data_IF_648107859519
#
_entry.id   IF_648107859519
#
_cell.length_a   1.000
_cell.length_b   1.000
_cell.length_c   1.000
_cell.angle_alpha   90.00
_cell.angle_beta   90.00
_cell.angle_gamma   90.00
#
_symmetry.space_group_name_H-M   'P 1'
#
loop_
_entity.id
_entity.type
_entity.pdbx_description
1 polymer ?
#
# COMPACT_ATOMS: atom_id res chain seq x y z
N UNK A 1 13.35 0.31 21.09
CA UNK A 1 13.36 1.05 19.77
C UNK A 1 13.08 0.34 18.71
N UNK A 2 12.26 0.67 17.92
CA UNK A 2 11.95 0.09 16.22
C UNK A 2 11.90 -1.48 16.16
N UNK A 3 10.69 -2.16 16.24
CA UNK A 3 9.96 -3.14 15.42
C UNK A 3 9.79 -2.91 14.22
N UNK A 4 11.28 -2.50 13.43
CA UNK A 4 11.10 -2.35 12.00
C UNK A 4 12.11 -3.83 10.94
N UNK A 5 11.48 -4.39 10.63
CA UNK A 5 12.36 -5.24 9.35
C UNK A 5 13.58 -4.86 8.92
N UNK A 6 13.28 -3.70 8.53
CA UNK A 6 14.15 -2.76 7.86
C UNK A 6 15.50 -3.18 8.81
N UNK A 7 15.77 -2.16 9.56
CA UNK A 7 16.85 -2.40 10.69
C UNK A 7 17.34 -3.82 11.20
N UNK A 8 16.70 -4.55 11.32
CA UNK A 8 16.91 -5.95 11.58
C UNK A 8 17.65 -6.25 10.13
N UNK A 9 17.20 -6.02 8.99
CA UNK A 9 18.15 -6.37 7.70
C UNK A 9 19.39 -5.70 7.82
N UNK A 10 19.37 -4.63 8.12
CA UNK A 10 20.52 -3.87 8.17
C UNK A 10 21.25 -4.02 9.39
N UNK A 11 21.24 -4.85 10.61
CA UNK A 11 21.83 -5.29 11.19
C UNK A 11 22.38 -6.34 10.94
N UNK A 12 21.92 -7.66 9.85
CA UNK A 12 21.82 -8.65 9.95
C UNK A 12 23.15 -8.46 8.84
N UNK A 13 23.19 -7.59 7.82
CA UNK A 13 23.73 -8.06 6.76
C UNK A 13 24.65 -6.44 6.97
N UNK A 14 25.08 -6.26 8.56
CA UNK A 14 25.94 -5.39 8.52
C UNK A 14 27.41 -5.37 8.20
N UNK A 15 27.49 -4.42 7.15
CA UNK A 15 29.06 -4.18 6.23
C UNK A 15 28.70 -4.76 4.94
N UNK A 16 27.44 -5.33 4.37
CA UNK A 16 27.48 -6.01 3.26
C UNK A 16 26.33 -5.35 2.45
N UNK A 17 26.17 -4.14 2.00
CA UNK A 17 25.75 -3.22 1.68
C UNK A 17 24.69 -3.87 0.32
N UNK A 18 25.78 -5.18 -0.29
CA UNK A 18 24.79 -6.04 -1.92
C UNK A 18 23.60 -6.42 -0.86
N UNK A 19 24.21 -7.25 -0.35
CA UNK A 19 22.98 -8.53 0.44
C UNK A 19 21.84 -7.65 0.79
N UNK A 20 21.86 -6.30 1.35
CA UNK A 20 20.75 -5.17 2.25
C UNK A 20 20.12 -4.99 0.85
N UNK A 21 21.12 -4.62 -0.13
CA UNK A 21 20.34 -4.28 -1.22
C UNK A 21 18.97 -5.34 -1.94
N UNK A 22 19.49 -6.29 -2.07
CA UNK A 22 19.22 -7.68 -2.40
C UNK A 22 17.62 -7.86 -1.78
N UNK A 23 17.80 -8.45 -0.40
CA UNK A 23 16.53 -8.57 0.54
C UNK A 23 15.78 -7.48 0.64
N UNK A 24 16.15 -6.02 0.37
CA UNK A 24 15.26 -5.36 0.42
C UNK A 24 14.23 -4.84 -1.06
N UNK A 25 15.23 -5.34 -2.11
CA UNK A 25 14.71 -5.20 -3.24
C UNK A 25 13.59 -6.65 -3.38
N UNK A 26 13.71 -7.62 -3.42
CA UNK A 26 12.77 -9.01 -3.23
C UNK A 26 11.35 -8.90 -2.42
N UNK A 27 11.81 -8.05 -1.24
CA UNK A 27 10.46 -7.83 -0.19
C UNK A 27 10.01 -7.00 -1.63
N UNK A 28 10.58 -5.99 -2.30
CA UNK A 28 9.62 -5.07 -3.54
C UNK A 28 8.88 -6.03 -3.91
N UNK A 29 9.79 -6.82 -4.89
CA UNK A 29 8.98 -7.48 -5.77
C UNK A 29 7.88 -8.24 -5.21
N UNK A 30 8.24 -8.51 -4.08
CA UNK A 30 7.05 -9.51 -3.80
C UNK A 30 5.40 -8.91 -3.33
N UNK A 31 5.72 -7.82 -2.93
CA UNK A 31 4.63 -6.45 -2.81
C UNK A 31 3.90 -6.31 -4.08
N UNK A 32 4.77 -6.18 -5.55
CA UNK A 32 4.92 -5.69 -6.61
C UNK A 32 3.80 -7.05 -7.01
N UNK A 33 4.26 -8.19 -7.14
CA UNK A 33 3.56 -9.70 -7.72
C UNK A 33 2.03 -9.69 -7.13
N UNK A 34 2.38 -9.56 -5.70
CA UNK A 34 1.02 -9.64 -4.65
C UNK A 34 -0.07 -8.71 -4.77
N UNK A 35 0.18 -8.09 -6.11
CA UNK A 35 -0.98 -6.75 -6.41
C UNK A 35 -1.36 -6.51 -7.99
N UNK A 36 -0.20 -6.64 -8.40
CA UNK A 36 0.28 -6.62 -9.64
C UNK A 36 1.44 -6.59 -10.32
N UNK A 37 1.48 -8.00 -11.00
CA UNK A 37 2.84 -8.48 -11.93
C UNK A 37 3.14 -8.01 -12.74
N UNK A 38 2.52 -6.86 -13.57
CA UNK A 38 3.20 -5.46 -14.57
C UNK A 38 4.11 -5.19 -13.94
N UNK A 39 3.94 -4.88 -12.70
CA UNK A 39 5.29 -4.13 -11.74
C UNK A 39 6.34 -4.23 -11.71
N UNK A 40 6.71 -5.89 -12.00
CA UNK A 40 7.88 -6.28 -12.21
C UNK A 40 8.55 -6.10 -13.79
N UNK A 41 8.22 -5.50 -14.65
CA UNK A 41 8.61 -5.63 -15.83
C UNK A 41 10.14 -4.22 -15.84
N UNK A 42 9.56 -3.80 -15.55
CA UNK A 42 10.48 -2.14 -15.24
C UNK A 42 11.88 -2.66 -14.42
N UNK A 43 11.63 -3.31 -13.28
CA UNK A 43 12.98 -3.84 -12.65
C UNK A 43 13.72 -5.01 -13.57
N UNK A 44 12.93 -5.77 -14.04
CA UNK A 44 13.17 -7.08 -15.36
C UNK A 44 14.29 -6.20 -16.41
N UNK A 45 13.54 -5.21 -17.22
CA UNK A 45 14.48 -4.98 -17.80
C UNK A 45 15.34 -4.14 -17.29
N UNK A 46 15.45 -3.16 -16.40
CA UNK A 46 16.88 -2.72 -15.57
C UNK A 46 18.05 -3.31 -15.59
N UNK A 47 17.77 -5.01 -14.52
CA UNK A 47 18.32 -5.98 -14.73
C UNK A 47 19.07 -6.64 -15.67
N UNK A 48 18.15 -6.87 -16.86
CA UNK A 48 19.09 -7.42 -17.95
C UNK A 48 19.56 -6.24 -18.79
N UNK A 49 19.06 -4.68 -18.53
CA UNK A 49 20.46 -3.75 -19.81
C UNK A 49 21.56 -3.80 -18.70
N UNK A 50 21.39 -3.75 -17.09
CA UNK A 50 22.76 -3.62 -16.52
C UNK A 50 23.88 -4.58 -16.58
N UNK A 51 23.27 -6.42 -16.68
CA UNK A 51 24.16 -7.01 -16.94
C UNK A 51 25.10 -7.26 -18.23
N UNK A 52 24.65 -6.88 -19.07
CA UNK A 52 24.86 -6.66 -20.52
C UNK A 52 24.75 -8.41 -21.58
N UNK A 53 24.49 -9.25 -20.60
CA UNK A 53 24.55 -10.14 -21.16
C UNK A 53 23.07 -10.41 -21.08
N UNK A 54 22.65 -10.97 -22.68
CA UNK A 54 21.16 -12.42 -22.57
C UNK A 54 21.67 -12.70 -20.98
N UNK A 55 20.18 -13.23 -20.72
CA UNK A 55 20.28 -14.45 -19.60
C UNK A 55 20.87 -15.98 -20.37
N UNK A 56 22.29 -15.30 -20.33
CA UNK A 56 22.64 -17.03 -20.90
C UNK A 56 23.07 -17.80 -19.95
N UNK A 57 23.25 -17.43 -18.79
CA UNK A 57 23.16 -18.55 -17.67
C UNK A 57 22.25 -18.66 -16.48
N UNK A 58 21.22 -17.55 -16.63
CA UNK A 58 20.02 -18.21 -15.68
C UNK A 58 19.56 -19.88 -15.98
N UNK A 59 18.77 -20.44 -15.47
CA UNK A 59 18.42 -21.79 -14.90
C UNK A 59 16.88 -21.37 -15.93
N UNK A 60 16.50 -22.72 -16.72
CA UNK A 60 15.66 -22.36 -17.75
C UNK A 60 14.16 -21.69 -16.67
N UNK A 61 14.16 -21.71 -15.82
CA UNK A 61 13.31 -21.13 -14.73
C UNK A 61 12.87 -19.55 -14.93
N UNK A 62 14.23 -19.25 -14.91
CA UNK A 62 14.27 -17.64 -14.35
C UNK A 62 13.97 -16.83 -15.61
N UNK A 63 14.11 -17.69 -16.67
CA UNK A 63 14.04 -17.12 -18.25
C UNK A 63 12.50 -17.38 -19.03
N UNK A 64 11.65 -18.75 -18.16
CA UNK A 64 10.45 -18.73 -17.71
C UNK A 64 9.80 -17.89 -17.19
N UNK A 65 10.27 -17.56 -16.53
CA UNK A 65 9.26 -16.42 -15.17
C UNK A 65 9.13 -15.07 -15.44
N UNK A 66 10.30 -14.65 -16.04
CA UNK A 66 10.79 -13.63 -17.29
C UNK A 66 9.68 -13.16 -18.10
N UNK A 67 9.23 -14.36 -19.06
CA UNK A 67 8.10 -14.61 -20.33
C UNK A 67 7.31 -14.60 -19.67
N UNK A 68 6.98 -15.20 -18.81
CA UNK A 68 5.57 -14.89 -18.32
C UNK A 68 5.37 -13.37 -18.05
N UNK A 69 5.96 -12.81 -17.34
CA UNK A 69 6.01 -11.47 -16.62
C UNK A 69 5.60 -10.37 -18.02
N UNK A 70 6.19 -10.75 -19.01
CA UNK A 70 5.95 -9.96 -20.21
C UNK A 70 5.03 -10.44 -21.03
N UNK A 71 4.20 -11.86 -21.14
CA UNK A 71 3.21 -11.90 -21.35
C UNK A 71 1.86 -10.99 -20.97
N UNK A 72 2.12 -11.61 -19.40
CA UNK A 72 1.00 -10.98 -18.06
C UNK A 72 0.69 -9.41 -18.89
N UNK A 73 2.30 -9.10 -18.81
CA UNK A 73 2.18 -7.30 -18.78
C UNK A 73 2.25 -6.52 -20.68
N UNK A 74 1.82 -7.46 -21.00
CA UNK A 74 1.36 -7.55 -22.68
C UNK A 74 -0.17 -7.56 -22.77
N UNK A 75 -0.70 -8.64 -22.02
CA UNK A 75 -2.43 -8.89 -22.03
C UNK A 75 -2.91 -8.07 -21.51
N UNK A 76 -4.02 -8.05 -22.03
CA UNK A 76 -5.43 -7.25 -21.28
C UNK A 76 -5.81 -7.75 -19.81
N UNK A 77 -5.29 -8.25 -19.55
CA UNK A 77 -5.48 -9.15 -17.79
C UNK A 77 -5.35 -8.08 -16.54
N UNK A 78 -6.57 -7.99 -16.14
CA UNK A 78 -6.59 -7.03 -15.45
C UNK A 78 -6.31 -7.75 -13.74
N UNK A 79 -5.25 -6.87 -12.84
CA UNK A 79 -5.31 -7.52 -11.79
C UNK A 79 -6.36 -7.90 -10.62
N UNK A 80 -6.59 -9.16 -10.21
CA UNK A 80 -7.76 -9.08 -9.39
C UNK A 80 -8.01 -8.69 -8.29
N UNK A 81 -6.93 -7.97 -7.39
CA UNK A 81 -7.49 -6.84 -6.76
C UNK A 81 -7.96 -5.50 -7.62
N UNK A 82 -7.91 -5.19 -8.59
CA UNK A 82 -8.69 -4.33 -8.74
C UNK A 82 -10.54 -4.39 -9.42
N UNK A 83 -10.17 -6.10 -9.93
CA UNK A 83 -12.01 -6.20 -9.89
C UNK A 83 -12.36 -6.41 -8.50
N UNK A 84 -12.06 -6.65 -7.29
CA UNK A 84 -11.99 -6.48 -6.11
C UNK A 84 -12.95 -5.17 -5.50
N UNK A 85 -11.68 -4.30 -5.69
CA UNK A 85 -11.92 -2.95 -5.69
C UNK A 85 -13.27 -2.36 -6.06
N UNK A 86 -13.33 -2.66 -7.63
CA UNK A 86 -14.48 -2.36 -8.17
C UNK A 86 -16.08 -3.05 -7.63
N UNK A 87 -15.69 -4.00 -7.27
CA UNK A 87 -17.17 -4.52 -6.45
C UNK A 87 -17.40 -4.33 -4.93
N UNK A 88 -16.28 -3.48 -4.65
CA UNK A 88 -16.47 -2.99 -3.44
C UNK A 88 -16.65 -1.14 -3.75
N UNK A 89 -16.21 -0.76 -4.39
CA UNK A 89 -16.77 0.51 -5.15
C UNK A 89 -18.40 0.52 -5.93
N UNK A 90 -19.03 -0.35 -6.34
CA UNK A 90 -20.29 -0.47 -6.84
C UNK A 90 -20.63 -1.05 -5.93
N UNK A 91 -20.65 -1.37 -4.46
CA UNK A 91 -21.30 -1.64 -3.54
C UNK A 91 -21.72 0.29 -2.50
N UNK A 92 -20.58 0.38 -2.82
CA UNK A 92 -20.56 1.61 -1.74
C UNK A 92 -21.61 2.62 -2.20
N UNK A 93 -21.18 2.95 -3.71
CA UNK A 93 -21.51 4.33 -4.99
C UNK A 93 -22.72 4.71 -4.87
N UNK A 94 -23.57 3.56 -4.42
CA UNK A 94 -25.15 3.43 -4.69
C UNK A 94 -25.82 4.50 -2.96
N UNK A 95 -24.85 4.58 -1.99
CA UNK A 95 -25.01 4.83 -0.50
C UNK A 95 -25.18 6.45 -1.14
N UNK A 96 -26.20 6.97 -0.64
CA UNK A 96 -26.20 8.25 -0.40
C UNK A 96 -25.06 9.02 0.87
N UNK A 97 -24.53 10.19 0.76
CA UNK A 97 -23.78 11.29 1.50
C UNK A 97 -22.67 10.72 1.25
N UNK A 98 -21.32 10.49 2.95
CA UNK A 98 -20.42 10.33 3.01
C UNK A 98 -20.27 8.92 2.78
N UNK A 99 -20.81 8.07 3.41
CA UNK A 99 -21.00 6.30 2.38
C UNK A 99 -20.51 6.09 1.25
N UNK A 100 -21.47 7.09 0.59
CA UNK A 100 -21.31 6.77 -0.97
C UNK A 100 -19.43 7.53 -1.13
N UNK A 101 -19.04 7.92 -0.57
CA UNK A 101 -17.34 8.42 -0.78
C UNK A 101 -16.76 7.42 -0.36
N UNK A 102 -15.60 7.14 -1.46
CA UNK A 102 -14.44 6.23 -0.89
C UNK A 102 -13.32 6.66 -1.47
N UNK A 103 -11.93 6.76 -0.43
CA UNK A 103 -10.16 6.64 -1.00
C UNK A 103 -9.78 5.49 -1.31
N UNK A 104 -9.17 5.16 -2.11
CA UNK A 104 -8.49 3.96 -2.38
C UNK A 104 -7.07 4.04 -2.36
N UNK A 105 -6.24 3.78 -1.12
CA UNK A 105 -4.74 3.78 -0.75
C UNK A 105 -4.01 2.81 -1.91
N UNK A 106 -2.80 3.08 -2.40
CA UNK A 106 -1.81 2.53 -3.02
C UNK A 106 -0.64 3.36 -2.96
N UNK A 107 0.66 2.29 -2.48
CA UNK A 107 1.71 3.01 -2.80
C UNK A 107 2.21 3.06 -3.84
N UNK A 108 2.04 2.19 -4.53
CA UNK A 108 2.35 2.08 -6.06
C UNK A 108 1.42 3.15 -7.06
N UNK A 109 2.85 3.69 -7.61
CA UNK A 109 2.18 4.76 -8.78
C UNK A 109 1.19 4.39 -10.00
N UNK A 110 2.02 3.36 -10.56
CA UNK A 110 1.73 2.50 -11.60
C UNK A 110 0.26 2.13 -11.40
N UNK A 111 0.45 1.50 -10.33
CA UNK A 111 -1.06 0.76 -10.02
C UNK A 111 -2.08 1.79 -9.68
N UNK A 112 -1.76 3.14 -9.17
CA UNK A 112 -2.52 4.21 -8.99
C UNK A 112 -3.20 4.64 -10.22
N UNK A 113 -2.17 4.97 -11.49
CA UNK A 113 -3.22 5.32 -12.83
C UNK A 113 -3.63 3.76 -13.51
N UNK A 114 -3.27 3.10 -13.38
CA UNK A 114 -3.91 1.79 -13.88
C UNK A 114 -5.26 1.27 -13.37
N UNK A 115 -5.29 1.50 -11.83
CA UNK A 115 -6.45 1.37 -11.28
C UNK A 115 -7.45 2.29 -11.92
N UNK A 116 -7.21 3.55 -11.98
CA UNK A 116 -7.76 4.95 -12.78
C UNK A 116 -8.45 4.74 -13.71
N UNK A 117 -7.47 4.22 -14.19
CA UNK A 117 -8.03 4.09 -16.08
C UNK A 117 -8.99 2.75 -16.23
N UNK A 118 -8.69 1.82 -15.36
CA UNK A 118 -9.84 0.26 -15.17
C UNK A 118 -10.60 0.84 -14.77
N UNK A 119 -11.54 1.72 -13.51
CA UNK A 119 -12.33 1.73 -13.21
C UNK A 119 -13.01 2.93 -13.80
N UNK A 120 -12.54 3.96 -15.00
CA UNK A 120 -13.26 4.75 -15.92
C UNK A 120 -13.61 3.97 -16.76
N UNK A 121 -13.00 2.70 -17.56
CA UNK A 121 -13.50 1.89 -18.58
C UNK A 121 -14.79 1.22 -18.01
N UNK A 122 -15.18 1.30 -16.23
CA UNK A 122 -15.98 0.91 -16.15
C UNK A 122 -17.37 1.69 -15.96
N UNK A 123 -16.66 2.82 -15.90
CA UNK A 123 -17.68 3.90 -15.98
C UNK A 123 -17.97 4.10 -14.40
N UNK A 124 -16.70 4.56 -13.73
CA UNK A 124 -16.81 4.92 -12.34
C UNK A 124 -15.66 6.11 -12.32
N UNK A 125 -16.19 7.21 -11.99
CA UNK A 125 -15.67 8.31 -12.02
C UNK A 125 -14.71 8.40 -10.79
N UNK A 126 -13.13 8.77 -11.17
CA UNK A 126 -12.40 9.12 -9.58
C UNK A 126 -11.23 10.12 -10.26
N UNK A 127 -10.47 10.54 -9.06
CA UNK A 127 -9.26 11.08 -9.46
C UNK A 127 -8.18 10.67 -8.94
N UNK A 128 -7.27 11.47 -8.68
CA UNK A 128 -5.46 10.55 -8.37
C UNK A 128 -4.99 11.45 -7.98
N UNK A 129 -4.20 11.27 -6.57
CA UNK A 129 -4.04 12.30 -5.74
C UNK A 129 -2.23 11.11 -5.42
N UNK A 130 -1.20 11.83 -5.89
CA UNK A 130 -0.17 11.54 -5.94
C UNK A 130 1.10 12.44 -6.06
N UNK A 131 2.35 12.00 -5.97
CA UNK A 131 3.45 12.87 -5.67
C UNK A 131 3.42 14.10 -7.26
N UNK A 132 2.72 13.43 -7.82
CA UNK A 132 3.08 14.79 -9.75
C UNK A 132 1.45 15.03 -9.95
N UNK A 133 0.88 15.18 -8.51
CA UNK A 133 -0.65 15.84 -8.90
C UNK A 133 -0.15 17.11 -8.28
N UNK A 134 -0.49 18.53 -9.51
CA UNK A 134 -0.37 19.61 -9.42
C UNK A 134 -0.17 20.49 -8.29
N UNK A 135 -0.04 21.64 -7.47
CA UNK A 135 -0.70 22.07 -6.52
C UNK A 135 -0.92 23.90 -7.59
N UNK A 136 -1.44 24.46 -6.06
CA UNK A 136 -2.63 25.25 -6.88
C UNK A 136 -1.82 27.09 -7.11
N UNK A 137 0.19 26.76 -7.02
CA UNK A 137 1.12 27.25 -7.14
C UNK A 137 1.63 26.96 -8.89
N UNK A 138 1.40 26.16 -9.40
CA UNK A 138 1.57 25.45 -10.79
C UNK A 138 0.50 25.61 -11.93
N UNK A 139 -0.57 26.39 -11.67
CA UNK A 139 -1.71 26.35 -12.36
C UNK A 139 -1.34 26.66 -13.39
N UNK A 140 -1.47 26.05 -15.10
CA UNK A 140 -1.97 26.42 -16.63
C UNK A 140 -0.50 25.66 -16.95
N UNK A 141 -0.30 24.42 -16.47
CA UNK A 141 -0.12 23.17 -16.91
C UNK A 141 -0.93 22.44 -17.62
N UNK A 142 -1.49 21.92 -18.70
CA UNK A 142 -2.29 21.23 -19.25
C UNK A 142 -3.68 20.82 -18.71
N UNK A 143 -4.27 21.72 -18.20
CA UNK A 143 -5.92 21.27 -18.00
C UNK A 143 -6.16 20.31 -17.05
N UNK A 144 -5.19 19.83 -15.67
CA UNK A 144 -5.07 18.90 -15.06
C UNK A 144 -5.61 19.62 -13.60
N UNK A 145 -6.42 19.04 -13.20
CA UNK A 145 -6.79 19.63 -11.29
C UNK A 145 -5.78 19.63 -10.55
N UNK A 146 -5.51 20.92 -9.73
CA UNK A 146 -5.28 20.97 -8.64
C UNK A 146 -5.43 20.02 -7.46
N UNK A 147 -4.32 19.68 -6.80
CA UNK A 147 -4.75 18.65 -5.76
C UNK A 147 -6.29 19.35 -4.60
N UNK A 148 -6.01 20.80 -4.34
CA UNK A 148 -6.96 21.62 -3.88
C UNK A 148 -8.20 21.50 -4.63
N UNK A 149 -7.95 21.42 -5.56
CA UNK A 149 -9.41 20.70 -6.53
C UNK A 149 -10.46 19.80 -6.73
N UNK A 150 -9.20 18.52 -6.54
CA UNK A 150 -9.64 17.46 -6.16
C UNK A 150 -10.52 17.25 -5.16
N UNK A 151 -9.68 17.59 -3.86
CA UNK A 151 -10.28 17.92 -2.29
C UNK A 151 -11.42 18.69 -2.33
N UNK A 152 -11.48 20.01 -2.70
CA UNK A 152 -13.07 20.66 -2.29
C UNK A 152 -13.94 20.19 -3.33
N UNK A 153 -13.69 19.52 -4.71
CA UNK A 153 -14.49 18.55 -5.27
C UNK A 153 -15.19 17.58 -4.90
N UNK A 154 -13.72 16.79 -3.81
CA UNK A 154 -14.84 15.35 -3.13
C UNK A 154 -15.20 16.20 -2.01
N UNK A 155 -15.07 16.89 -1.28
CA UNK A 155 -15.96 17.60 -0.30
C UNK A 155 -17.65 17.94 -1.04
N UNK A 156 -17.43 18.38 -1.99
CA UNK A 156 -19.21 18.72 -2.26
C UNK A 156 -20.41 17.07 -2.50
N UNK A 157 -20.85 17.77 -1.92
CA UNK A 157 -22.04 16.93 -1.74
C UNK A 157 -22.69 16.03 -3.12
N UNK A 158 -22.99 17.34 -3.68
CA UNK A 158 -23.10 17.02 -5.33
C UNK A 158 -22.04 16.81 -6.30
N UNK A 159 -20.96 16.27 -5.61
CA UNK A 159 -20.14 15.89 -6.98
C UNK A 159 -20.27 14.57 -7.12
N UNK A 160 -19.59 14.51 -8.75
CA UNK A 160 -19.93 13.08 -9.43
C UNK A 160 -18.48 12.37 -8.93
N UNK A 161 -17.45 13.06 -8.13
CA UNK A 161 -16.19 12.40 -7.91
C UNK A 161 -16.43 12.38 -6.37
N UNK A 162 -16.66 10.57 -6.48
CA UNK A 162 -16.94 10.19 -5.23
C UNK A 162 -15.85 8.80 -5.04
N UNK A 163 -14.77 8.59 -5.73
CA UNK A 163 -13.47 8.11 -5.57
C UNK A 163 -12.43 9.35 -5.94
N UNK A 164 -11.56 8.79 -4.90
CA UNK A 164 -9.99 9.10 -4.62
C UNK A 164 -9.08 8.19 -4.62
N UNK A 165 -8.42 7.67 -5.39
CA UNK A 165 -7.23 7.22 -5.52
C UNK A 165 -5.74 7.55 -5.18
N UNK A 166 -5.46 7.07 -3.90
CA UNK A 166 -4.33 7.87 -3.71
C UNK A 166 -2.75 7.16 -2.81
N UNK A 167 -1.98 8.25 -3.12
CA UNK A 167 -1.00 7.36 -2.43
C UNK A 167 -0.67 8.09 -0.66
N UNK A 168 -0.58 7.10 0.18
CA UNK A 168 -0.46 7.71 1.41
C UNK A 168 0.48 9.01 1.66
N UNK A 169 1.79 8.30 0.97
CA UNK A 169 3.17 9.43 1.06
C UNK A 169 2.98 10.91 0.73
N UNK A 170 1.67 10.80 -0.40
CA UNK A 170 1.59 12.65 -1.36
C UNK A 170 0.46 13.27 -0.49
N UNK A 171 -0.44 12.36 0.35
CA UNK A 171 -1.61 13.01 1.06
C UNK A 171 -1.36 13.53 2.53
N UNK A 172 -0.12 14.59 2.34
CA UNK A 172 0.56 14.92 3.51
C UNK A 172 -0.27 15.42 4.43
N UNK A 173 0.27 16.24 5.52
CA UNK A 173 -0.73 16.82 6.88
C UNK A 173 -1.77 17.42 6.81
N UNK A 174 -2.16 18.30 5.35
CA UNK A 174 -2.99 19.60 5.29
C UNK A 174 -4.02 18.99 4.80
N UNK A 175 -4.53 17.55 4.56
CA UNK A 175 -5.45 16.94 3.80
C UNK A 175 -5.97 16.44 4.82
N UNK A 176 -7.84 17.27 4.47
CA UNK A 176 -8.73 16.31 5.57
C UNK A 176 -9.96 16.03 5.07
N UNK A 177 -10.40 14.58 5.40
CA UNK A 177 -11.26 13.90 4.60
C UNK A 177 -12.25 13.21 5.90
N UNK A 178 -12.52 13.10 6.79
CA UNK A 178 -13.12 13.08 7.90
C UNK A 178 -14.54 13.53 7.81
N UNK A 179 -14.94 14.14 7.14
CA UNK A 179 -15.94 15.04 6.69
C UNK A 179 -17.07 14.47 5.70
N UNK A 180 -16.01 14.09 4.75
CA UNK A 180 -16.44 13.28 2.85
C UNK A 180 -16.79 12.00 3.41
N UNK A 181 -15.75 11.29 3.72
CA UNK A 181 -15.58 10.36 3.25
C UNK A 181 -15.85 9.31 4.80
N UNK A 182 -15.97 8.08 4.51
CA UNK A 182 -16.76 6.58 5.38
C UNK A 182 -15.68 5.39 5.40
N UNK A 183 -15.59 5.25 3.91
CA UNK A 183 -14.86 4.18 3.64
C UNK A 183 -13.57 4.18 2.83
N UNK A 184 -12.67 3.62 3.30
CA UNK A 184 -11.16 3.07 2.59
C UNK A 184 -11.18 1.63 2.32
N UNK A 185 -10.28 1.89 0.98
CA UNK A 185 -9.85 0.79 0.46
C UNK A 185 -8.37 0.47 0.30
N UNK A 186 -7.73 -0.40 0.86
CA UNK A 186 -5.89 -0.42 1.03
C UNK A 186 -6.07 -1.30 -0.30
N UNK A 187 -5.60 -0.94 -1.36
CA UNK A 187 -5.52 -1.96 -2.56
C UNK A 187 -3.97 -2.83 -2.72
N UNK A 188 -3.15 -1.74 -1.89
CA UNK A 188 -1.60 -2.88 -1.74
C UNK A 188 -1.35 -1.72 -0.20
N UNK A 189 -0.27 -2.72 0.52
CA UNK A 189 0.22 -1.80 1.96
C UNK A 189 1.65 -2.51 1.64
N UNK A 190 2.74 -1.38 2.46
CA UNK A 190 4.28 -2.11 2.82
C UNK A 190 4.32 -1.83 4.70
N UNK A 191 5.69 -2.84 4.80
CA UNK A 191 5.17 -2.46 6.60
C UNK A 191 5.77 -1.14 6.77
N UNK A 192 5.43 0.00 6.38
CA UNK A 192 5.96 1.06 7.09
C UNK A 192 4.58 1.60 7.56
N UNK A 193 4.51 1.72 8.67
CA UNK A 193 3.28 1.92 9.83
C UNK A 193 2.48 3.05 9.87
N UNK A 194 3.92 3.74 9.90
CA UNK A 194 3.76 5.47 9.73
C UNK A 194 3.04 5.68 8.62
N UNK A 195 3.02 5.94 7.49
CA UNK A 195 2.03 6.73 6.37
C UNK A 195 0.60 5.80 6.33
N UNK A 196 0.37 4.21 6.64
CA UNK A 196 -0.50 3.44 6.93
C UNK A 196 -1.28 4.33 8.17
N UNK A 197 -0.89 4.81 9.00
CA UNK A 197 -1.41 5.26 10.89
C UNK A 197 -2.35 6.55 9.58
N UNK A 198 -0.99 6.93 9.52
CA UNK A 198 -1.21 9.10 9.30
C UNK A 198 -2.69 9.00 8.37
N UNK A 199 -2.61 7.77 6.89
CA UNK A 199 -3.83 7.62 6.01
C UNK A 199 -5.18 7.54 6.67
N UNK A 200 -5.19 6.43 7.83
CA UNK A 200 -6.08 6.45 9.15
C UNK A 200 -6.63 8.11 8.75
N UNK A 201 -5.93 8.48 10.12
CA UNK A 201 -6.34 9.90 10.50
C UNK A 201 -6.68 10.97 9.92
N UNK A 202 -6.60 10.54 8.50
CA UNK A 202 -7.73 11.64 7.38
C UNK A 202 -8.80 11.61 7.45
N UNK A 203 -8.79 10.02 7.84
CA UNK A 203 -10.83 10.22 7.65
C UNK A 203 -11.23 9.90 9.16
N UNK A 204 -10.38 9.23 9.92
CA UNK A 204 -10.88 9.25 11.02
C UNK A 204 -10.00 9.66 12.08
N UNK A 205 -10.68 11.04 12.34
CA UNK A 205 -10.27 12.12 13.35
C UNK A 205 -11.14 12.31 14.51
N UNK A 206 -10.60 12.69 15.86
CA UNK A 206 -11.22 12.47 16.81
C UNK A 206 -12.59 13.87 16.96
N UNK A 207 -13.85 13.70 17.41
CA UNK A 207 -14.90 14.66 17.13
C UNK A 207 -15.87 13.96 16.18
N UNK A 208 -15.72 13.04 15.49
CA UNK A 208 -16.84 12.61 14.88
C UNK A 208 -17.86 12.16 15.80
N UNK A 209 -19.33 12.33 15.40
CA UNK A 209 -20.25 11.84 16.24
C UNK A 209 -20.30 10.42 16.71
N UNK A 210 -20.84 10.25 17.76
CA UNK A 210 -20.73 8.82 18.14
C UNK A 210 -21.21 7.67 17.33
N UNK A 211 -21.82 7.84 16.47
CA UNK A 211 -22.74 7.37 15.40
C UNK A 211 -21.59 7.54 13.92
N UNK A 212 -20.68 7.87 13.49
CA UNK A 212 -19.67 7.70 12.34
C UNK A 212 -19.08 7.17 12.14
N UNK A 213 -19.22 5.60 11.70
CA UNK A 213 -18.84 4.94 11.74
C UNK A 213 -17.50 4.95 10.67
N UNK A 214 -16.20 4.87 10.34
CA UNK A 214 -15.64 4.73 9.23
C UNK A 214 -15.10 3.08 8.98
N UNK A 215 -15.14 2.64 7.91
CA UNK A 215 -14.73 1.61 7.95
C UNK A 215 -13.38 1.09 6.42
N UNK A 216 -12.63 0.23 7.11
CA UNK A 216 -11.61 -0.07 6.14
C UNK A 216 -11.53 -1.48 5.39
N UNK A 217 -11.25 -1.38 4.47
CA UNK A 217 -11.37 -2.96 3.62
C UNK A 217 -10.19 -2.62 3.16
N UNK A 218 -9.11 -3.93 3.72
CA UNK A 218 -7.89 -4.56 3.00
C UNK A 218 -8.24 -5.41 2.24
N UNK A 219 -7.43 -5.30 0.92
CA UNK A 219 -7.40 -6.41 -0.20
C UNK A 219 -6.09 -7.22 -0.15
N UNK A 220 -6.25 -7.98 0.72
CA UNK A 220 -5.23 -8.84 0.86
C UNK A 220 -5.18 -10.49 -0.16
N UNK A 221 -4.16 -10.50 -0.53
CA UNK A 221 -3.79 -12.01 -1.67
C UNK A 221 -3.65 -12.84 -1.03
N UNK A 222 -4.15 -14.17 -1.15
CA UNK A 222 -3.97 -15.48 -0.43
C UNK A 222 -2.63 -15.98 -0.13
N UNK A 223 -2.16 -16.43 0.43
CA UNK A 223 -0.52 -17.25 0.52
C UNK A 223 0.60 -16.31 -0.08
N UNK A 224 0.28 -15.16 0.56
CA UNK A 224 1.15 -14.12 -0.02
C UNK A 224 1.77 -12.99 0.90
N UNK A 225 2.77 -11.98 0.70
CA UNK A 225 3.47 -11.40 1.47
C UNK A 225 2.54 -10.29 1.97
N UNK A 226 1.38 -10.16 1.55
CA UNK A 226 0.20 -9.27 2.07
C UNK A 226 -0.34 -9.85 3.46
N UNK A 227 -0.46 -10.83 3.86
CA UNK A 227 -1.02 -11.41 5.06
C UNK A 227 0.03 -11.29 6.37
N UNK A 228 1.29 -11.35 5.35
CA UNK A 228 2.54 -11.25 7.00
C UNK A 228 2.39 -9.18 6.80
N UNK A 229 2.34 -8.73 5.96
CA UNK A 229 2.19 -7.16 6.23
C UNK A 229 0.78 -6.67 6.59
N UNK A 230 -0.42 -7.38 6.50
CA UNK A 230 -1.60 -7.02 7.46
C UNK A 230 -0.83 -7.52 8.92
N UNK A 231 -0.39 -8.29 9.21
CA UNK A 231 -0.42 -9.17 10.41
C UNK A 231 0.67 -7.96 11.46
N UNK A 232 1.65 -7.64 10.87
CA UNK A 232 2.57 -7.19 10.87
C UNK A 232 2.20 -5.17 11.44
N UNK A 233 1.10 -4.82 10.84
CA UNK A 233 0.85 -3.85 10.84
C UNK A 233 -0.38 -3.39 11.72
N UNK A 234 -1.37 -4.77 11.93
CA UNK A 234 -2.39 -4.60 13.09
C UNK A 234 -1.13 -4.90 13.99
N UNK A 235 -0.34 -5.51 14.39
CA UNK A 235 0.21 -5.38 15.59
C UNK A 235 0.84 -4.05 15.93
N UNK A 236 1.51 -3.24 15.10
CA UNK A 236 1.86 -1.98 15.19
C UNK A 236 1.01 -1.29 15.47
N UNK A 237 -0.14 -0.98 14.78
CA UNK A 237 -1.58 -0.36 15.12
C UNK A 237 -2.28 -0.50 16.98
N UNK A 238 -2.14 -1.56 16.91
CA UNK A 238 -2.27 -2.16 18.44
C UNK A 238 -1.56 -1.52 19.34
N UNK A 239 -0.09 -1.78 19.21
CA UNK A 239 0.73 -1.63 20.08
C UNK A 239 0.95 0.39 20.53
N UNK A 240 0.57 0.76 19.24
CA UNK A 240 0.28 2.22 19.11
C UNK A 240 -0.79 2.90 20.13
N UNK A 241 -1.97 2.28 19.97
CA UNK A 241 -2.97 2.54 20.13
C UNK A 241 -2.82 2.17 22.42
N UNK A 242 -2.41 1.23 22.57
CA UNK A 242 -2.10 0.95 24.10
C UNK A 242 -1.25 1.56 24.69
N UNK A 243 0.07 2.38 23.59
CA UNK A 243 0.82 3.55 24.39
C UNK A 243 0.12 4.96 24.68
N UNK A 244 -0.87 5.39 23.71
CA UNK A 244 -1.77 6.62 23.18
C UNK A 244 -2.57 6.53 24.42
N UNK A 245 -3.69 5.04 24.89
CA UNK A 245 -4.37 4.74 26.37
C UNK A 245 -3.90 4.92 27.63
N UNK A 246 -2.25 4.20 27.51
CA UNK A 246 -2.20 4.23 28.77
C UNK A 246 -1.31 5.66 29.38
N UNK A 247 -2.19 6.36 30.92
CA UNK A 247 -1.61 7.35 31.07
C UNK A 247 -1.07 7.51 31.73
N UNK A 248 0.36 6.86 31.85
CA UNK A 248 1.80 6.84 32.20
C UNK A 248 2.31 6.79 30.62
N UNK A 249 3.40 8.11 30.48
CA UNK A 249 4.58 8.17 29.77
C UNK A 249 5.65 7.08 29.66
N UNK A 250 5.18 6.31 28.55
CA UNK A 250 6.68 4.55 28.79
C UNK A 250 7.52 4.66 28.21
N UNK A 251 8.15 6.01 28.54
CA UNK A 251 9.28 6.13 28.01
C UNK A 251 10.58 4.76 28.71
N UNK A 252 10.39 4.16 29.99
CA UNK A 252 10.99 2.94 30.48
C UNK A 252 10.41 1.51 30.26
N UNK A 253 9.26 1.18 29.97
CA UNK A 253 8.81 0.03 30.09
C UNK A 253 9.34 -0.46 28.59
N UNK A 254 9.42 -0.39 27.72
CA UNK A 254 9.48 -0.23 26.48
C UNK A 254 11.09 -0.98 26.11
N UNK A 255 11.75 -0.82 27.30
CA UNK A 255 13.20 -1.51 26.93
C UNK A 255 13.37 -2.85 27.64
N UNK A 256 12.17 -3.40 28.54
CA UNK A 256 12.41 -4.46 29.20
C UNK A 256 11.96 -6.20 28.24
N UNK A 257 10.97 -6.08 27.26
CA UNK A 257 10.00 -6.79 26.98
C UNK A 257 10.44 -7.10 25.18
N UNK A 258 11.37 -5.95 25.04
CA UNK A 258 11.96 -5.90 23.38
C UNK A 258 12.76 -6.92 23.27
N UNK A 259 13.68 -7.76 24.53
CA UNK A 259 14.48 -8.72 24.27
C UNK A 259 13.66 -10.62 24.32
N UNK A 260 12.58 -10.48 24.55
CA UNK A 260 11.75 -11.74 25.00
C UNK A 260 10.77 -12.11 23.46
N UNK A 261 10.25 -10.70 22.89
CA UNK A 261 9.39 -10.44 21.92
C UNK A 261 10.21 -10.40 20.49
N UNK A 262 11.66 -10.59 20.61
CA UNK A 262 12.23 -10.51 19.32
C UNK A 262 12.61 -12.32 19.25
N UNK A 263 12.74 -12.83 19.91
CA UNK A 263 13.08 -14.58 19.54
C UNK A 263 11.81 -15.08 19.18
N UNK A 264 10.80 -14.54 19.68
CA UNK A 264 9.41 -15.50 19.87
C UNK A 264 8.83 -15.21 18.05
N UNK A 265 9.15 -13.79 16.95
CA UNK A 265 8.60 -13.94 16.30
C UNK A 265 9.83 -14.35 14.82
N UNK A 266 10.99 -14.50 15.32
CA UNK A 266 12.07 -15.14 14.66
C UNK A 266 11.80 -16.39 14.24
N UNK A 267 11.42 -17.06 15.22
CA UNK A 267 11.42 -18.99 15.98
C UNK A 267 9.56 -18.95 14.87
N UNK A 268 8.71 -17.74 14.61
CA UNK A 268 7.89 -17.87 14.01
C UNK A 268 8.13 -18.25 12.59
N UNK A 269 8.89 -17.15 12.26
CA UNK A 269 9.53 -16.77 10.85
C UNK A 269 9.99 -18.16 9.88
N UNK A 270 10.75 -18.36 10.83
CA UNK A 270 11.59 -19.70 10.75
C UNK A 270 11.24 -21.12 10.66
N UNK A 271 9.64 -20.82 11.49
CA UNK A 271 8.95 -22.27 11.56
C UNK A 271 8.34 -22.40 10.07
N UNK A 272 7.36 -21.20 9.49
CA UNK A 272 6.50 -20.91 8.83
C UNK A 272 7.80 -21.26 7.06
N UNK A 273 8.69 -20.84 7.30
CA UNK A 273 9.95 -21.35 5.91
C UNK A 273 10.35 -22.47 6.12
N UNK A 274 10.56 -23.34 7.39
CA UNK A 274 10.93 -24.54 7.38
C UNK A 274 9.14 -25.89 6.62
N UNK A 275 8.41 -24.69 7.56
CA UNK A 275 7.12 -25.90 6.78
C UNK A 275 7.06 -26.27 5.71
N UNK A 276 7.06 -25.11 5.01
CA UNK A 276 7.20 -24.99 3.51
C UNK A 276 7.87 -25.93 2.55
N UNK A 277 9.06 -26.47 3.07
CA UNK A 277 10.14 -27.31 2.18
C UNK A 277 9.54 -28.58 2.84
N UNK A 278 8.53 -29.28 3.52
CA UNK A 278 8.91 -30.55 3.88
C UNK A 278 7.12 -30.89 3.73
N UNK A 279 6.34 -30.42 2.98
CA UNK A 279 4.91 -30.42 2.40
C UNK A 279 4.85 -30.57 0.60
#
# INVERSE_FOLDING_TARGET
MKNRLLPKIDRKYEGDTVAKRLVKARLVRLMQSATNVHLLLKPLQEHMYYEGSVISEAEDDDQLLANMVKEYASSDTIPPKFVACKELLNSFLKLPGPEGKVIVWSNFIHNIDSLSNYLKTQGIHNEVLYGATPVETERDQDGMKTREQIITGFHDAQSPHKVIIANPYAVGESISLHHACRNAIYLDRNYNATPFIQSKDRIHRYGLGKDAKVNYHYLVSKDSIDLAIHEALAYKEERMQMLIESEEILLFKVYKNEEEEFNADIAELIRIYHAEQHS
#
